data_IF_683177955733
#
_entry.id   IF_683177955733
#
_cell.length_a   1.000
_cell.length_b   1.000
_cell.length_c   1.000
_cell.angle_alpha   90.00
_cell.angle_beta   90.00
_cell.angle_gamma   90.00
#
_symmetry.space_group_name_H-M   'P 1'
#
loop_
_entity.id
_entity.type
_entity.pdbx_description
1 polymer ?
#
# COMPACT_ATOMS: atom_id res chain seq x y z
N UNK A 1 19.70 -2.37 6.27
CA UNK A 1 19.15 -1.91 7.35
C UNK A 1 17.54 -2.29 7.64
N UNK A 2 17.25 -3.17 8.48
CA UNK A 2 15.96 -3.34 9.41
C UNK A 2 15.04 -2.59 9.70
N UNK A 3 14.14 -2.74 8.50
CA UNK A 3 12.50 -1.58 8.98
C UNK A 3 12.33 -1.48 10.58
N UNK A 4 12.77 -0.73 11.01
CA UNK A 4 12.21 -1.09 12.76
C UNK A 4 10.25 -1.25 12.87
N UNK A 5 9.28 -1.89 12.16
CA UNK A 5 8.27 -2.07 12.17
C UNK A 5 7.53 -0.96 13.18
N UNK A 6 6.95 -0.43 12.52
CA UNK A 6 5.83 0.05 13.52
C UNK A 6 5.03 -0.35 14.19
N UNK A 7 5.14 -0.16 15.59
CA UNK A 7 4.14 -0.73 16.82
C UNK A 7 2.81 -0.81 16.35
N UNK A 8 1.78 -1.82 15.34
CA UNK A 8 0.98 -1.00 15.44
C UNK A 8 -0.03 -1.39 16.75
N UNK A 9 -0.81 -0.30 17.24
CA UNK A 9 -1.43 -0.06 18.27
C UNK A 9 -2.57 -0.61 17.93
N UNK A 10 -2.57 -1.73 19.11
CA UNK A 10 -3.69 -2.78 19.16
C UNK A 10 -5.22 -1.89 19.27
N UNK A 11 -4.79 -1.01 20.55
CA UNK A 11 -6.43 -0.09 20.52
C UNK A 11 -7.22 -0.03 18.89
N UNK A 12 -6.62 -0.27 18.15
CA UNK A 12 -7.16 0.00 16.88
C UNK A 12 -7.70 -0.54 16.11
N UNK A 13 -7.42 -1.87 16.52
CA UNK A 13 -7.96 -3.25 16.11
C UNK A 13 -9.17 -3.95 16.54
N UNK A 14 -9.79 -4.22 15.86
CA UNK A 14 -11.57 -4.37 16.92
C UNK A 14 -11.70 -5.86 15.94
N UNK A 15 -12.36 -6.70 16.53
CA UNK A 15 -12.86 -7.98 15.94
C UNK A 15 -14.16 -8.24 16.46
N UNK A 16 -15.31 -8.52 15.42
CA UNK A 16 -16.39 -8.57 15.97
C UNK A 16 -17.19 -9.63 15.00
N UNK A 17 -16.36 -11.03 15.28
CA UNK A 17 -17.09 -12.57 15.14
C UNK A 17 -16.88 -12.68 13.83
N UNK A 18 -15.82 -12.61 12.69
CA UNK A 18 -15.53 -12.36 11.66
C UNK A 18 -15.47 -11.43 11.00
N UNK A 19 -15.58 -10.06 11.72
CA UNK A 19 -15.62 -8.73 10.83
C UNK A 19 -14.13 -7.90 11.67
N UNK A 20 -12.88 -8.16 11.25
CA UNK A 20 -11.78 -7.55 11.89
C UNK A 20 -11.95 -5.75 10.71
N UNK A 21 -12.01 -4.92 11.94
CA UNK A 21 -11.69 -3.47 10.99
C UNK A 21 -10.70 -2.97 12.05
N UNK A 22 -9.75 -2.32 11.53
CA UNK A 22 -8.56 -1.35 11.56
C UNK A 22 -8.97 -0.18 11.63
N UNK A 23 -8.99 0.88 12.83
CA UNK A 23 -9.36 2.18 12.73
C UNK A 23 -8.76 3.28 12.40
N UNK A 24 -8.78 3.58 11.01
CA UNK A 24 -8.18 4.99 10.49
C UNK A 24 -7.03 4.72 10.41
N UNK A 25 -6.46 3.04 10.21
CA UNK A 25 -4.69 2.86 9.87
C UNK A 25 -4.12 2.74 10.83
N UNK A 26 -2.85 2.18 10.60
CA UNK A 26 -1.98 1.82 11.60
C UNK A 26 -0.59 2.38 11.85
N UNK A 27 -1.01 4.14 11.61
CA UNK A 27 -0.12 5.17 11.30
C UNK A 27 0.84 4.59 9.51
N UNK A 28 1.87 5.42 9.68
CA UNK A 28 2.56 5.31 8.30
C UNK A 28 3.92 4.73 8.17
N UNK A 29 4.35 4.09 6.90
CA UNK A 29 5.84 3.76 6.92
C UNK A 29 6.21 4.71 5.73
N UNK A 30 7.38 4.94 5.57
CA UNK A 30 8.19 5.03 4.18
C UNK A 30 8.79 4.46 3.60
N UNK A 31 8.82 4.18 2.58
CA UNK A 31 8.99 3.15 1.81
C UNK A 31 9.39 3.84 0.20
N UNK A 32 10.58 3.19 -0.68
CA UNK A 32 10.53 3.56 -2.29
C UNK A 32 10.66 4.84 -2.33
N UNK A 33 10.42 5.81 -1.10
CA UNK A 33 10.73 7.47 -1.82
C UNK A 33 8.95 8.11 -1.10
N UNK A 34 8.24 7.12 -1.04
CA UNK A 34 6.58 7.27 -0.96
C UNK A 34 5.81 6.94 0.50
N UNK A 35 5.05 8.16 1.03
CA UNK A 35 4.33 7.81 1.93
C UNK A 35 3.47 6.74 2.16
N UNK A 36 3.81 5.52 2.97
CA UNK A 36 2.26 4.80 2.58
C UNK A 36 1.08 4.33 4.46
N UNK A 37 0.22 5.02 4.18
CA UNK A 37 -0.65 4.81 5.07
C UNK A 37 -0.81 3.27 5.59
N UNK A 38 -0.72 2.73 6.69
CA UNK A 38 -0.88 1.24 6.89
C UNK A 38 -2.33 0.61 7.30
N UNK A 39 -2.23 -0.08 6.18
CA UNK A 39 -3.90 -0.55 6.30
C UNK A 39 -4.09 -2.05 6.49
N UNK A 40 -4.13 -2.72 5.56
CA UNK A 40 -4.99 -4.42 6.27
C UNK A 40 -3.21 -5.08 5.53
N UNK A 41 -3.07 -5.59 6.27
CA UNK A 41 -1.80 -6.54 6.76
C UNK A 41 -1.77 -7.82 8.03
N UNK A 42 -0.99 -8.10 7.76
CA UNK A 42 -1.27 -9.69 8.59
C UNK A 42 -0.93 -9.17 10.41
N UNK A 43 0.01 -7.97 10.23
CA UNK A 43 -0.13 -7.06 11.87
C UNK A 43 -1.13 -6.22 12.12
N UNK A 44 -1.83 -6.15 11.41
CA UNK A 44 -3.06 -5.50 11.69
C UNK A 44 -4.45 -6.10 11.82
N UNK A 45 -4.75 -6.83 10.90
CA UNK A 45 -6.11 -7.79 11.10
C UNK A 45 -6.11 -9.10 10.67
N UNK A 46 -4.73 -9.60 10.52
CA UNK A 46 -4.17 -11.15 10.34
C UNK A 46 -4.67 -11.60 9.09
N UNK A 47 -4.18 -10.52 8.10
CA UNK A 47 -4.23 -11.49 6.98
C UNK A 47 -3.16 -11.87 6.19
N UNK A 48 -3.28 -13.01 5.30
CA UNK A 48 -1.98 -13.43 5.27
C UNK A 48 -1.56 -13.66 3.88
N UNK A 49 -2.86 -13.74 2.90
CA UNK A 49 -1.83 -13.61 1.30
C UNK A 49 -2.65 -12.43 0.74
N UNK A 50 -3.46 -11.34 1.19
CA UNK A 50 -3.41 -10.18 0.94
C UNK A 50 -3.11 -9.42 1.73
N UNK A 51 -2.73 -7.73 1.33
CA UNK A 51 -2.41 -6.47 2.08
C UNK A 51 -2.80 -5.24 1.21
N UNK A 52 -2.90 -4.16 1.95
CA UNK A 52 -3.96 -3.21 1.60
C UNK A 52 -3.52 -1.92 2.04
N UNK A 53 -2.39 -1.28 1.46
CA UNK A 53 -2.09 -0.09 2.20
C UNK A 53 -2.44 0.98 1.24
N UNK A 54 -2.93 2.54 1.88
CA UNK A 54 -2.83 3.90 0.78
C UNK A 54 -1.46 4.32 0.63
N UNK A 55 -1.03 4.34 -0.41
CA UNK A 55 0.06 5.12 -0.80
C UNK A 55 -0.34 6.67 -1.18
N UNK A 56 0.38 7.70 -0.49
CA UNK A 56 -0.13 9.25 -1.11
C UNK A 56 1.41 9.42 -2.14
N UNK A 57 1.11 10.00 -3.35
CA UNK A 57 2.19 10.27 -4.41
C UNK A 57 1.62 12.04 -4.28
N UNK A 58 2.65 12.95 -4.00
CA UNK A 58 2.61 14.16 -4.03
C UNK A 58 2.70 14.52 -5.63
N UNK A 59 2.29 15.48 -6.10
CA UNK A 59 2.94 15.98 -7.57
C UNK A 59 4.53 15.70 -8.01
N UNK A 60 4.60 15.37 -9.22
CA UNK A 60 6.12 14.78 -9.53
C UNK A 60 6.90 13.93 -8.45
N UNK A 61 6.06 13.02 -7.31
CA UNK A 61 6.63 12.38 -6.44
C UNK A 61 7.19 11.09 -7.38
N UNK A 62 7.87 10.40 -7.23
CA UNK A 62 8.20 8.82 -8.07
C UNK A 62 8.91 7.94 -7.02
N UNK A 63 8.11 6.70 -7.05
CA UNK A 63 8.50 5.58 -6.39
C UNK A 63 9.64 5.29 -7.22
N UNK A 64 10.88 4.66 -6.32
CA UNK A 64 12.31 4.07 -6.87
C UNK A 64 11.74 2.36 -7.32
N UNK A 65 11.92 2.59 -8.75
CA UNK A 65 12.07 1.26 -9.25
C UNK A 65 12.20 0.18 -8.44
N UNK A 66 11.14 -0.97 -8.52
CA UNK A 66 11.29 -2.60 -7.69
C UNK A 66 10.79 -3.34 -8.37
N UNK A 67 10.90 -4.27 -7.93
CA UNK A 67 10.18 -5.92 -8.50
C UNK A 67 9.36 -6.71 -7.36
N UNK A 68 8.16 -7.79 -8.01
CA UNK A 68 7.79 -8.08 -7.10
C UNK A 68 7.98 -9.28 -7.08
N UNK A 69 8.58 -9.89 -6.40
CA UNK A 69 8.77 -11.84 -6.33
C UNK A 69 7.95 -12.19 -5.28
N UNK A 70 6.91 -13.29 -6.32
CA UNK A 70 6.27 -14.04 -5.19
C UNK A 70 4.91 -13.65 -4.53
N UNK A 71 4.37 -12.30 -5.74
CA UNK A 71 3.18 -12.07 -5.45
C UNK A 71 2.92 -10.81 -6.70
N UNK A 72 1.45 -10.14 -6.74
CA UNK A 72 1.21 -9.69 -7.55
C UNK A 72 0.72 -8.03 -6.82
N UNK A 73 0.51 -7.44 -8.06
CA UNK A 73 -0.11 -5.69 -7.37
C UNK A 73 -1.43 -5.66 -7.74
N UNK A 74 -2.20 -5.21 -6.79
CA UNK A 74 -3.65 -4.35 -7.54
C UNK A 74 -3.89 -3.29 -7.45
N UNK A 75 -4.27 -2.16 -7.45
CA UNK A 75 -3.99 -0.96 -7.68
C UNK A 75 -5.73 -0.77 -7.14
N UNK A 76 -6.02 0.68 -6.86
CA UNK A 76 -7.38 1.33 -6.69
C UNK A 76 -6.99 2.63 -6.55
N UNK A 77 -7.26 3.66 -7.63
CA UNK A 77 -6.85 5.00 -7.57
C UNK A 77 -7.95 5.99 -6.54
N UNK A 78 -8.39 6.51 -5.57
CA UNK A 78 -8.82 6.80 -4.82
C UNK A 78 -8.92 8.56 -5.56
N UNK A 79 -7.92 9.10 -5.70
CA UNK A 79 -8.43 10.38 -6.17
C UNK A 79 -6.73 10.79 -7.06
N UNK A 80 -7.03 11.86 -8.25
CA UNK A 80 -5.67 12.08 -8.66
C UNK A 80 -5.74 11.14 -10.11
N UNK A 81 -4.29 11.22 -10.41
CA UNK A 81 -3.60 10.18 -11.46
C UNK A 81 -2.86 10.35 -11.62
N UNK A 82 -2.00 9.20 -11.87
CA UNK A 82 -0.75 8.40 -11.57
C UNK A 82 -0.23 7.80 -13.22
N UNK A 83 1.12 7.86 -13.21
CA UNK A 83 1.32 7.02 -14.75
C UNK A 83 2.31 5.76 -13.49
N UNK A 84 2.30 4.41 -13.90
CA UNK A 84 2.80 3.35 -14.04
C UNK A 84 3.57 2.89 -14.95
N UNK A 85 4.87 3.08 -14.51
CA UNK A 85 6.25 1.79 -15.71
C UNK A 85 6.21 0.60 -15.09
N UNK A 86 6.20 -0.31 -16.06
CA UNK A 86 6.31 -1.33 -15.76
C UNK A 86 7.25 -2.07 -16.81
N UNK A 87 7.08 -3.21 -16.96
CA UNK A 87 7.90 -4.30 -17.91
C UNK A 87 9.69 -4.16 -17.83
N UNK A 88 10.06 -4.94 -18.77
CA UNK A 88 11.47 -5.27 -18.45
C UNK A 88 12.10 -3.42 -18.53
N UNK A 89 12.64 -2.92 -17.78
CA UNK A 89 13.66 -1.70 -17.73
C UNK A 89 12.03 -0.54 -17.99
N UNK A 90 11.45 -0.87 -17.33
CA UNK A 90 10.06 0.54 -17.17
C UNK A 90 9.18 1.02 -18.64
N UNK A 91 9.59 0.01 -19.75
CA UNK A 91 9.55 0.65 -20.98
C UNK A 91 8.16 0.45 -21.64
N UNK A 92 7.17 -0.01 -20.33
CA UNK A 92 5.70 0.15 -20.58
C UNK A 92 5.27 0.71 -19.57
N UNK A 93 3.98 1.60 -20.30
CA UNK A 93 3.39 2.51 -19.23
C UNK A 93 1.87 2.49 -19.35
N UNK A 94 1.32 2.82 -18.31
CA UNK A 94 -0.40 2.76 -17.83
C UNK A 94 -0.86 3.92 -17.10
N UNK A 95 -1.61 5.08 -17.54
CA UNK A 95 -1.96 5.79 -16.92
C UNK A 95 -3.52 5.63 -16.12
N UNK A 96 -3.41 5.58 -14.99
CA UNK A 96 -4.57 5.22 -13.86
C UNK A 96 -5.59 6.58 -13.71
N UNK A 97 -6.57 6.39 -13.58
CA UNK A 97 -7.18 7.84 -13.08
C UNK A 97 -8.40 7.23 -11.69
N UNK A 98 -8.54 8.70 -11.03
CA UNK A 98 -9.73 7.76 -9.74
C UNK A 98 -10.88 7.65 -10.26
N UNK A 99 -11.01 6.11 -9.93
CA UNK A 99 -11.86 5.29 -9.72
C UNK A 99 -11.32 4.26 -10.41
N UNK A 100 -10.13 3.85 -11.12
CA UNK A 100 -10.20 2.49 -11.99
C UNK A 100 -9.47 1.62 -10.73
N UNK A 101 -9.17 0.18 -11.04
CA UNK A 101 -9.17 -0.76 -10.54
C UNK A 101 -7.98 -1.77 -11.53
#
# INVERSE_FOLDING_TARGET
MSSPYTQVNPQLIEDHDGISCLRNGAGSDHWNGLDYKLGINRQTVGSEHFSMNVATVPPSGIAAAHIHVGFEVGLFILQGTVEHKYGKGLKQSLVNTAGDF
#
